data_IF_368791089854
#
_entry.id   IF_368791089854
#
_cell.length_a   1.000
_cell.length_b   1.000
_cell.length_c   1.000
_cell.angle_alpha   90.00
_cell.angle_beta   90.00
_cell.angle_gamma   90.00
#
_symmetry.space_group_name_H-M   'P 1'
#
loop_
_entity.id
_entity.type
_entity.pdbx_description
1 polymer ?
#
# COMPACT_ATOMS: atom_id res chain seq x y z
N UNK A 1 -10.77 -5.85 6.75
CA UNK A 1 -11.05 -4.39 7.63
C UNK A 1 -9.81 -3.68 6.95
N UNK A 2 -9.66 -2.44 6.84
CA UNK A 2 -8.76 -1.19 6.81
C UNK A 2 -8.53 -0.48 7.71
N UNK A 3 -7.27 -0.42 8.44
CA UNK A 3 -7.38 0.95 9.89
C UNK A 3 -6.32 1.30 9.39
N UNK A 4 -6.15 2.62 10.51
CA UNK A 4 -4.42 2.56 10.31
C UNK A 4 -3.06 1.76 11.34
N UNK A 5 -2.36 1.95 10.62
CA UNK A 5 -1.16 1.29 11.05
C UNK A 5 -0.61 1.95 12.66
N UNK A 6 -0.86 0.53 13.79
CA UNK A 6 -0.30 0.88 14.90
C UNK A 6 0.07 -0.55 15.67
N UNK A 7 0.38 -0.58 16.33
CA UNK A 7 1.15 -1.84 17.58
C UNK A 7 -0.25 -2.70 17.69
N UNK A 8 -0.94 -2.68 17.55
CA UNK A 8 -2.15 -3.54 17.80
C UNK A 8 -3.14 -4.11 16.47
N UNK A 9 -3.06 -3.11 15.41
CA UNK A 9 -3.07 -3.32 13.82
C UNK A 9 -2.21 -4.13 13.03
N UNK A 10 -0.98 -3.90 13.29
CA UNK A 10 0.18 -4.63 12.67
C UNK A 10 0.40 -6.06 12.90
N UNK A 11 0.15 -6.73 12.20
CA UNK A 11 -0.14 -8.43 12.79
C UNK A 11 1.26 -9.20 12.34
N UNK A 12 2.18 -8.54 11.48
CA UNK A 12 3.43 -8.72 10.72
C UNK A 12 3.87 -8.37 12.37
N UNK A 13 5.11 -8.90 12.05
CA UNK A 13 6.73 -8.67 12.59
C UNK A 13 7.62 -7.57 11.38
N UNK A 14 7.77 -6.66 12.18
CA UNK A 14 9.05 -5.61 11.53
C UNK A 14 10.03 -5.86 12.19
N UNK A 15 10.62 -6.53 13.25
CA UNK A 15 11.82 -6.47 13.30
C UNK A 15 12.91 -7.57 12.53
N UNK A 16 13.65 -5.78 12.01
CA UNK A 16 14.74 -6.37 11.05
C UNK A 16 14.77 -7.31 9.85
N UNK A 17 13.62 -7.03 9.22
CA UNK A 17 12.72 -8.60 8.69
C UNK A 17 13.81 -8.02 7.17
N UNK A 18 14.24 -8.82 6.23
CA UNK A 18 14.31 -8.93 4.50
C UNK A 18 13.91 -9.09 3.83
N UNK A 19 13.36 -8.95 2.87
CA UNK A 19 12.53 -9.85 2.16
C UNK A 19 12.69 -9.35 1.06
N UNK A 20 12.72 -9.77 -0.25
CA UNK A 20 13.19 -9.59 -2.11
C UNK A 20 11.97 -10.40 -2.15
N UNK A 21 11.97 -9.34 -3.41
CA UNK A 21 11.00 -10.13 -4.61
C UNK A 21 11.23 -9.15 -6.17
N UNK A 22 10.98 -10.06 -7.73
CA UNK A 22 11.67 -9.21 -8.54
C UNK A 22 12.76 -8.72 -8.73
N UNK A 23 13.93 -8.56 -7.74
CA UNK A 23 15.46 -7.87 -7.49
C UNK A 23 15.31 -6.81 -7.02
N UNK A 24 13.93 -6.84 -5.93
CA UNK A 24 13.79 -5.55 -5.62
C UNK A 24 14.09 -6.31 -3.89
N UNK A 25 14.20 -5.04 -3.04
CA UNK A 25 14.64 -5.68 -1.30
C UNK A 25 14.29 -4.31 -0.58
N UNK A 26 13.20 -5.22 0.45
CA UNK A 26 12.54 -4.86 0.96
C UNK A 26 13.38 -4.88 2.85
N UNK A 27 13.19 -3.28 3.45
CA UNK A 27 13.72 -3.70 4.64
C UNK A 27 12.77 -3.32 5.36
N UNK A 28 12.27 -4.04 6.46
CA UNK A 28 10.99 -3.67 7.36
C UNK A 28 11.42 -3.71 8.56
N UNK A 29 11.78 -2.47 9.38
CA UNK A 29 11.39 -1.98 11.00
C UNK A 29 10.60 -1.63 11.54
N UNK A 30 11.22 -1.69 13.10
CA UNK A 30 10.28 -1.13 14.23
C UNK A 30 10.94 -0.29 14.96
N UNK A 31 10.34 1.01 15.66
CA UNK A 31 11.30 1.57 16.21
C UNK A 31 9.85 2.04 17.38
N UNK A 32 10.05 1.17 18.45
CA UNK A 32 8.66 1.81 19.15
C UNK A 32 7.17 1.26 18.59
N UNK A 33 6.60 2.13 18.40
CA UNK A 33 5.07 2.13 17.77
C UNK A 33 4.91 2.30 16.16
N UNK A 34 6.71 3.07 15.83
CA UNK A 34 6.07 3.07 14.40
C UNK A 34 6.73 1.82 13.67
N UNK A 35 6.11 1.28 12.73
CA UNK A 35 6.91 0.37 11.25
C UNK A 35 7.08 1.33 9.95
N UNK A 36 8.59 0.73 9.59
CA UNK A 36 8.93 1.55 8.61
C UNK A 36 9.55 0.61 7.65
N UNK A 37 9.53 0.93 6.22
CA UNK A 37 10.05 0.12 4.90
C UNK A 37 11.16 0.65 4.26
N UNK A 38 12.52 0.51 4.46
CA UNK A 38 13.12 0.69 3.57
C UNK A 38 13.90 0.02 2.18
N UNK A 39 12.97 0.67 0.70
CA UNK A 39 12.91 0.03 -0.21
C UNK A 39 13.11 1.20 -1.19
N UNK A 40 12.71 0.26 -3.20
CA UNK A 40 12.92 1.42 -3.39
C UNK A 40 11.99 2.42 -4.03
N UNK A 41 12.29 3.89 -3.89
CA UNK A 41 12.05 4.92 -4.06
C UNK A 41 10.15 4.12 -5.44
N UNK A 42 8.70 4.24 -5.00
CA UNK A 42 7.63 3.96 -5.63
C UNK A 42 7.33 4.76 -6.52
N UNK A 43 7.71 5.77 -6.13
CA UNK A 43 7.30 7.39 -6.94
C UNK A 43 8.35 7.17 -8.13
N UNK A 44 9.64 7.32 -7.93
CA UNK A 44 10.60 7.23 -8.97
C UNK A 44 10.71 6.17 -9.83
N UNK A 45 9.84 4.81 -9.20
CA UNK A 45 9.70 3.88 -9.75
C UNK A 45 8.74 4.12 -10.85
N UNK A 46 7.02 4.22 -10.46
CA UNK A 46 6.16 4.79 -11.41
C UNK A 46 6.62 6.07 -12.50
N UNK A 47 7.69 6.74 -11.95
CA UNK A 47 7.67 7.76 -12.93
C UNK A 47 8.63 7.66 -14.31
N UNK A 48 9.48 6.83 -14.00
CA UNK A 48 10.49 5.99 -14.82
C UNK A 48 9.62 5.43 -15.85
N UNK A 49 8.55 4.02 -15.54
CA UNK A 49 7.79 3.10 -15.98
C UNK A 49 7.04 4.16 -16.87
N UNK A 50 6.37 5.84 -16.51
CA UNK A 50 5.40 6.44 -17.30
C UNK A 50 6.03 6.93 -18.09
N UNK A 51 7.56 7.22 -18.64
CA UNK A 51 8.49 7.80 -18.90
C UNK A 51 8.74 6.82 -20.30
N UNK A 52 7.83 5.31 -20.00
CA UNK A 52 8.20 4.79 -21.13
C UNK A 52 9.81 4.04 -21.19
N UNK A 53 10.44 4.34 -20.55
CA UNK A 53 12.22 3.32 -20.00
C UNK A 53 11.96 1.80 -20.01
N UNK A 54 12.95 1.24 -20.35
CA UNK A 54 12.57 -0.01 -20.11
C UNK A 54 12.84 -1.05 -18.89
N UNK A 55 12.55 -1.60 -18.53
CA UNK A 55 12.13 -2.23 -17.10
C UNK A 55 13.68 -2.59 -16.65
N UNK A 56 14.61 -2.90 -17.83
CA UNK A 56 16.58 -3.48 -17.64
C UNK A 56 17.17 -1.99 -16.98
N UNK A 57 16.54 -1.05 -17.76
CA UNK A 57 17.45 -0.10 -17.30
C UNK A 57 17.45 0.76 -15.89
N UNK A 58 15.96 0.34 -15.43
CA UNK A 58 15.26 0.87 -14.25
C UNK A 58 15.79 -0.16 -13.24
N UNK A 59 16.13 -1.16 -13.32
CA UNK A 59 16.52 -1.97 -12.81
C UNK A 59 18.07 -1.95 -12.26
N UNK A 60 18.93 -1.58 -13.09
CA UNK A 60 19.75 -1.11 -13.20
C UNK A 60 20.49 -0.22 -12.02
N UNK A 61 19.20 1.15 -11.79
CA UNK A 61 19.40 2.01 -11.16
C UNK A 61 18.83 2.13 -9.76
N UNK A 62 17.57 0.93 -9.88
CA UNK A 62 16.38 0.71 -8.94
C UNK A 62 17.16 1.30 -7.18
N UNK A 63 18.35 0.42 -6.96
CA UNK A 63 18.51 0.06 -5.92
C UNK A 63 19.82 1.92 -4.96
N UNK A 64 19.75 2.86 -6.11
CA UNK A 64 20.38 4.30 -5.84
C UNK A 64 19.39 4.97 -5.42
N UNK A 65 18.06 4.83 -5.85
CA UNK A 65 16.78 5.48 -5.61
C UNK A 65 15.68 4.51 -4.55
N UNK A 66 16.38 4.67 -3.41
CA UNK A 66 16.25 4.31 -1.81
C UNK A 66 15.84 4.96 -1.11
N UNK A 67 14.17 4.62 -0.55
CA UNK A 67 13.53 5.40 0.48
C UNK A 67 13.09 4.91 1.75
N UNK A 68 13.08 5.31 3.04
CA UNK A 68 12.37 4.77 3.97
C UNK A 68 10.81 5.65 4.30
N UNK A 69 9.68 4.89 4.24
CA UNK A 69 8.64 4.96 4.58
C UNK A 69 8.07 4.54 5.61
N UNK A 70 7.04 5.54 6.46
CA UNK A 70 6.48 4.95 7.53
C UNK A 70 5.67 4.05 6.76
N UNK A 71 4.72 2.75 7.79
CA UNK A 71 3.93 2.34 6.88
C UNK A 71 2.71 3.12 8.36
N UNK A 72 1.48 3.52 7.22
CA UNK A 72 0.65 4.09 7.76
C UNK A 72 -0.88 3.64 7.81
N UNK A 73 -1.52 2.94 7.36
CA UNK A 73 -2.57 1.72 7.35
C UNK A 73 -2.03 0.60 6.76
N UNK A 74 -3.00 -0.47 7.38
CA UNK A 74 -3.40 -1.98 7.22
C UNK A 74 -4.80 -2.12 6.24
N UNK A 75 -4.59 -3.26 5.14
CA UNK A 75 -5.76 -3.93 4.52
C UNK A 75 -5.76 -5.54 4.84
N UNK A 76 -6.87 -5.70 5.87
CA UNK A 76 -6.75 -7.21 5.62
C UNK A 76 -6.85 -7.22 7.28
N UNK A 77 -7.39 -8.74 7.79
CA UNK A 77 -7.36 -9.20 9.10
C UNK A 77 -7.61 -10.40 9.26
N UNK A 78 -7.97 -11.06 8.36
CA UNK A 78 -8.49 -13.04 8.82
C UNK A 78 -7.61 -13.43 8.50
N UNK A 79 -7.28 -13.59 7.05
CA UNK A 79 -6.29 -14.33 6.07
C UNK A 79 -4.93 -13.59 6.18
N UNK A 80 -4.78 -12.64 5.42
CA UNK A 80 -3.52 -11.72 4.70
C UNK A 80 -3.53 -10.46 5.44
N UNK A 81 -2.55 -9.96 5.54
CA UNK A 81 -2.86 -8.32 5.26
C UNK A 81 -1.55 -7.49 4.31
N UNK A 82 -2.37 -6.95 4.07
CA UNK A 82 -1.32 -5.83 3.51
C UNK A 82 -1.36 -4.61 3.62
N UNK A 83 -0.06 -3.90 3.70
CA UNK A 83 0.84 -2.77 4.41
C UNK A 83 1.07 -1.02 3.23
N UNK A 84 0.24 -0.30 3.90
CA UNK A 84 0.12 0.91 3.08
C UNK A 84 1.32 2.15 3.30
N UNK A 85 2.15 2.51 2.75
CA UNK A 85 2.88 3.76 2.72
C UNK A 85 2.45 4.87 1.76
N UNK A 86 3.12 6.23 2.50
CA UNK A 86 2.63 7.17 1.82
C UNK A 86 3.47 7.37 0.48
N UNK A 87 2.90 7.91 -0.60
CA UNK A 87 4.04 8.96 -1.89
C UNK A 87 4.25 9.96 -1.91
N UNK A 88 4.41 10.43 -2.81
CA UNK A 88 4.90 11.91 -2.62
C UNK A 88 3.83 12.98 -2.81
N UNK A 89 2.84 12.43 -3.29
CA UNK A 89 2.00 13.51 -3.81
C UNK A 89 0.68 13.60 -2.69
N UNK A 90 0.22 14.27 -2.09
CA UNK A 90 -1.08 14.60 -1.14
C UNK A 90 -1.30 13.25 -0.10
N UNK A 91 -2.06 12.87 -0.17
CA UNK A 91 -2.61 12.19 0.67
C UNK A 91 -2.37 10.67 -0.04
N UNK A 92 -1.44 10.29 -1.31
CA UNK A 92 -1.33 9.30 -2.49
C UNK A 92 -0.71 8.27 -0.99
N UNK A 93 -1.49 7.13 -1.55
CA UNK A 93 -0.64 5.52 -0.46
C UNK A 93 -0.81 4.54 -1.41
N UNK A 94 0.73 4.03 -1.41
CA UNK A 94 1.44 2.78 -2.41
C UNK A 94 1.46 1.24 -1.24
N UNK A 95 1.34 0.23 -1.44
CA UNK A 95 1.21 -0.59 -1.41
C UNK A 95 2.13 -1.68 -1.53
N UNK A 96 2.98 -1.79 -0.43
CA UNK A 96 4.47 -2.45 -0.34
C UNK A 96 3.95 -4.09 -1.25
N UNK A 97 4.70 -4.45 -1.91
CA UNK A 97 4.49 -5.80 -2.99
C UNK A 97 4.15 -7.06 -1.70
N UNK A 98 4.19 -7.20 -0.57
CA UNK A 98 3.90 -8.01 -0.17
C UNK A 98 2.67 -7.90 1.05
N UNK A 99 2.17 -9.34 1.17
CA UNK A 99 1.19 -9.65 2.44
C UNK A 99 1.69 -10.69 3.59
N UNK A 100 1.33 -10.22 4.68
CA UNK A 100 1.35 -11.24 5.84
C UNK A 100 0.35 -12.45 5.25
N UNK A 101 0.92 -13.59 5.80
CA UNK A 101 -0.04 -14.31 5.93
C UNK A 101 -0.53 -14.93 7.05
N UNK A 102 -1.59 -14.49 7.77
CA UNK A 102 -1.73 -14.66 9.31
C UNK A 102 -1.83 -15.77 9.95
N UNK A 103 -2.11 -17.09 9.48
CA UNK A 103 -2.33 -18.66 10.12
C UNK A 103 -1.30 -18.87 9.85
N UNK A 104 0.04 -18.49 8.51
CA UNK A 104 1.20 -19.64 8.44
C UNK A 104 2.27 -18.69 9.37
N UNK A 105 1.81 -17.52 9.58
CA UNK A 105 2.73 -16.28 9.95
C UNK A 105 4.19 -16.02 9.25
N UNK A 106 3.71 -16.11 8.17
CA UNK A 106 4.63 -15.47 6.77
C UNK A 106 4.50 -14.54 6.15
N UNK A 107 5.82 -13.98 5.44
CA UNK A 107 5.83 -12.94 4.32
C UNK A 107 5.16 -13.44 3.41
N UNK A 108 4.67 -13.26 2.15
CA UNK A 108 4.31 -14.03 0.85
C UNK A 108 4.12 -12.36 0.19
N UNK A 109 4.84 -12.44 -1.05
CA UNK A 109 5.02 -11.95 -2.23
C UNK A 109 3.89 -11.92 -2.94
N UNK A 110 3.35 -10.36 -3.15
CA UNK A 110 1.83 -10.25 -3.95
C UNK A 110 1.34 -10.97 -5.33
N UNK A 111 2.50 -11.55 -6.11
CA UNK A 111 2.47 -12.42 -7.33
C UNK A 111 2.38 -13.71 -6.56
N UNK A 112 1.94 -14.26 -5.08
CA UNK A 112 1.93 -15.41 -4.86
C UNK A 112 0.39 -15.59 -4.37
N UNK A 113 0.00 -14.54 -3.82
CA UNK A 113 -1.64 -14.15 -3.53
C UNK A 113 -2.78 -13.80 -4.66
N UNK A 114 -1.87 -12.94 -5.47
CA UNK A 114 -3.22 -12.59 -6.87
C UNK A 114 -2.41 -13.00 -8.02
N UNK A 115 -3.62 -13.41 -8.78
CA UNK A 115 -2.84 -13.77 -10.49
C UNK A 115 -2.64 -12.49 -11.04
N UNK A 116 -1.19 -12.50 -11.33
CA UNK A 116 -0.93 -10.81 -12.29
C UNK A 116 -0.08 -11.51 -13.69
N UNK A 117 0.18 -10.86 -14.80
CA UNK A 117 0.54 -11.17 -15.64
C UNK A 117 1.74 -10.87 -15.18
N UNK A 118 2.74 -12.26 -15.83
CA UNK A 118 4.24 -12.38 -15.53
C UNK A 118 5.01 -11.52 -15.77
N UNK A 119 4.72 -10.50 -16.59
CA UNK A 119 5.40 -9.37 -17.09
C UNK A 119 4.65 -7.88 -16.32
N UNK A 120 3.87 -8.13 -15.45
CA UNK A 120 3.31 -6.99 -14.96
C UNK A 120 4.04 -5.77 -14.56
N UNK A 121 4.93 -4.45 -15.18
CA UNK A 121 5.91 -3.61 -14.74
C UNK A 121 5.09 -2.57 -13.48
N UNK A 122 4.00 -2.95 -13.09
CA UNK A 122 3.22 -2.28 -11.37
C UNK A 122 3.91 -3.09 -10.28
N UNK A 123 5.09 -2.63 -9.94
CA UNK A 123 5.17 -2.89 -8.41
C UNK A 123 4.62 -2.74 -7.20
N UNK A 124 3.62 -1.14 -7.62
CA UNK A 124 2.83 -1.07 -6.76
C UNK A 124 1.46 -0.39 -6.92
N UNK A 125 0.83 -0.93 -5.52
CA UNK A 125 -0.93 -0.84 -6.09
C UNK A 125 -1.15 0.84 -5.51
N UNK A 126 -1.86 1.31 -5.99
CA UNK A 126 -2.32 3.07 -5.75
C UNK A 126 -3.74 2.34 -4.41
N UNK A 127 -3.91 3.25 -3.07
CA UNK A 127 -5.59 2.62 -2.34
C UNK A 127 -6.40 3.49 -3.22
N UNK A 128 -6.15 4.57 -3.96
CA UNK A 128 -6.59 5.84 -4.10
C UNK A 128 -7.87 6.06 -5.34
N UNK A 129 -7.48 4.57 -5.71
CA UNK A 129 -7.86 4.64 -7.02
C UNK A 129 -8.68 3.11 -7.28
N UNK A 130 -8.10 2.29 -7.00
CA UNK A 130 -8.51 0.78 -6.62
C UNK A 130 -9.46 0.42 -5.27
N UNK A 131 -8.58 0.69 -4.12
CA UNK A 131 -9.29 -0.29 -2.88
C UNK A 131 -9.79 0.60 -2.32
N UNK A 132 -9.66 1.84 -2.65
CA UNK A 132 -10.80 2.94 -1.70
C UNK A 132 -12.17 2.63 -1.72
N UNK A 133 -12.80 2.50 -3.35
CA UNK A 133 -14.20 2.15 -3.05
C UNK A 133 -15.02 0.95 -2.34
N UNK A 134 -13.98 -0.37 -1.91
CA UNK A 134 -14.22 -1.08 -1.63
C UNK A 134 -13.79 -1.54 -0.09
N UNK A 135 -12.77 -1.01 0.17
CA UNK A 135 -12.47 -0.84 1.43
C UNK A 135 -12.63 0.33 2.39
N UNK A 136 -13.16 0.95 2.00
CA UNK A 136 -13.76 2.19 2.73
C UNK A 136 -15.20 2.67 2.83
N UNK A 137 -16.05 3.16 3.91
CA UNK A 137 -16.88 4.23 3.68
C UNK A 137 -17.19 5.42 3.19
N UNK A 138 -18.32 5.39 2.38
CA UNK A 138 -18.35 6.85 1.60
C UNK A 138 -16.74 7.60 0.90
N UNK A 139 -15.74 6.75 0.59
CA UNK A 139 -14.78 6.90 -0.51
C UNK A 139 -14.85 7.74 -1.72
N UNK A 140 -14.38 8.64 -1.78
CA UNK A 140 -14.30 9.81 -2.54
C UNK A 140 -12.73 10.02 -3.60
N UNK A 141 -12.20 9.68 -4.33
CA UNK A 141 -11.26 9.86 -5.13
C UNK A 141 -10.75 10.91 -5.42
N UNK A 142 -9.96 11.86 -5.34
CA UNK A 142 -9.99 13.46 -5.45
C UNK A 142 -8.76 13.67 -6.08
N UNK A 143 -8.39 14.63 -6.65
CA UNK A 143 -7.39 15.20 -7.37
C UNK A 143 -7.28 17.15 -6.79
N UNK A 144 -6.24 18.05 -6.40
CA UNK A 144 -6.59 19.11 -6.58
C UNK A 144 -6.32 19.58 -7.67
N UNK A 145 -7.07 20.45 -8.48
CA UNK A 145 -6.87 20.85 -9.72
C UNK A 145 -5.64 22.06 -9.76
N UNK A 146 -5.21 22.71 -8.96
CA UNK A 146 -4.16 23.72 -8.80
C UNK A 146 -2.64 22.68 -8.60
N UNK A 147 -2.38 21.83 -7.93
CA UNK A 147 -1.49 21.21 -7.81
C UNK A 147 -1.38 19.86 -7.96
N UNK A 148 -2.35 19.37 -8.39
CA UNK A 148 -2.06 17.89 -8.38
C UNK A 148 -2.02 17.04 -8.15
N UNK A 149 -1.77 17.42 -6.27
CA UNK A 149 -2.02 16.99 -5.42
C UNK A 149 -2.92 15.42 -5.28
N UNK A 150 -2.87 14.63 -4.66
CA UNK A 150 -4.48 13.28 -4.56
C UNK A 150 -4.88 13.87 -3.29
N UNK A 151 -6.02 14.33 -3.43
CA UNK A 151 -6.86 14.66 -2.24
C UNK A 151 -8.23 13.38 -2.37
N UNK A 152 -7.97 12.24 -1.82
CA UNK A 152 -8.80 11.63 -1.21
C UNK A 152 -9.39 11.47 -0.24
N UNK A 153 -10.58 11.10 0.12
CA UNK A 153 -11.67 11.58 1.51
C UNK A 153 -12.39 9.96 1.46
N UNK A 154 -12.64 9.41 2.65
CA UNK A 154 -13.45 8.36 3.26
C UNK A 154 -14.08 9.27 4.33
N UNK A 155 -15.31 8.52 4.61
CA UNK A 155 -16.00 9.03 6.29
C UNK A 155 -15.53 7.55 6.74
N UNK A 156 -15.34 6.85 6.83
CA UNK A 156 -14.60 5.93 7.65
C UNK A 156 -13.85 5.29 6.74
N UNK A 157 -12.26 4.18 7.31
CA UNK A 157 -12.03 3.20 7.11
C UNK A 157 -12.29 1.81 7.10
N UNK A 158 -12.15 1.06 6.40
CA UNK A 158 -13.36 -0.02 6.38
C UNK A 158 -14.45 0.28 5.99
N UNK A 159 -15.27 -1.29 5.87
CA UNK A 159 -16.71 -1.33 5.21
C UNK A 159 -17.65 -1.28 6.15
N UNK A 160 -18.45 -0.68 6.65
CA UNK A 160 -19.39 -0.68 7.57
C UNK A 160 -21.02 -0.46 6.85
N UNK A 161 -21.73 -0.52 7.70
CA UNK A 161 -23.50 -1.25 7.16
C UNK A 161 -23.89 -0.14 6.18
N UNK A 162 -23.27 1.26 6.14
CA UNK A 162 -23.65 2.43 5.31
C UNK A 162 -22.87 2.40 4.01
N UNK A 163 -22.02 1.73 3.80
CA UNK A 163 -20.94 1.33 2.61
C UNK A 163 -22.55 0.99 1.43
N UNK A 164 -23.08 0.08 1.73
CA UNK A 164 -24.04 -0.76 1.44
C UNK A 164 -25.45 0.06 1.48
N UNK A 165 -25.81 0.22 2.46
CA UNK A 165 -27.59 0.91 2.66
C UNK A 165 -27.42 2.10 2.49
N UNK A 166 -26.17 2.56 2.53
CA UNK A 166 -26.21 4.97 2.95
C UNK A 166 -26.26 5.31 4.52
N UNK A 167 -26.60 6.23 4.13
CA UNK A 167 -26.89 7.45 5.41
C UNK A 167 -27.73 6.43 6.51
N UNK A 168 -27.34 6.18 7.22
CA UNK A 168 -28.51 5.56 8.31
C UNK A 168 -29.47 6.81 8.96
N UNK A 169 -29.24 7.67 8.66
CA UNK A 169 -30.18 8.92 9.10
C UNK A 169 -31.87 8.64 9.24
N UNK A 170 -32.12 7.68 8.69
CA UNK A 170 -33.64 7.36 8.32
C UNK A 170 -33.93 6.18 9.55
N UNK A 171 -33.09 5.46 10.35
CA UNK A 171 -32.80 4.36 10.98
C UNK A 171 -33.56 4.96 12.47
N UNK A 172 -32.99 6.20 12.62
CA UNK A 172 -33.07 6.48 14.08
C UNK A 172 -34.42 7.53 14.63
#
# INVERSE_FOLDING_TARGET
MTQKATPQTVLAPFDDVRLESRGRRYELTRSGDRFEVNLVDPDWESAQIGDGRESSAIDREAERHRVTRPVVMTTGSHHVQGYWIPGDRGNLLRQIPWYFHIAEQRWMPREDAFLEPPRSPRHFITWNDNCLTCHSTGGRPGMSKTTLEVQTEAAELGISCEACHGAGRKHV
#
